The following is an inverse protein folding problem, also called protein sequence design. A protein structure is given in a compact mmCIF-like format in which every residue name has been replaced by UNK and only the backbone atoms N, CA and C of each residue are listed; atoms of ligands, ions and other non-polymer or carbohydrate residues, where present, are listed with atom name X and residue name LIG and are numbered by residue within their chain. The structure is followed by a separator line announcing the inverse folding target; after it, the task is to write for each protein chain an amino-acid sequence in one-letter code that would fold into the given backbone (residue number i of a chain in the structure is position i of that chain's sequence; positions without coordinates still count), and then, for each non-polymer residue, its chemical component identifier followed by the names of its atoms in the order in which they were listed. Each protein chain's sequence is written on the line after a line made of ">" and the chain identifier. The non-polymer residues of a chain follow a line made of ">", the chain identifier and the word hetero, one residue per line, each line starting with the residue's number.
data_IF_526703250090
#
_entry.id   IF_526703250090
#
_cell.length_a   1.000
_cell.length_b   1.000
_cell.length_c   1.000
_cell.angle_alpha   90.00
_cell.angle_beta   90.00
_cell.angle_gamma   90.00
#
_symmetry.space_group_name_H-M   'P 1'
#
loop_
_entity.id
_entity.type
_entity.pdbx_description
1 polymer ?
#
# COMPACT_ATOMS: atom_id res chain seq x y z
N UNK A 1 51.19 -23.76 -59.24
CA UNK A 1 51.05 -22.99 -60.51
C UNK A 1 49.99 -22.10 -60.07
N UNK A 2 50.44 -20.93 -59.26
CA UNK A 2 50.75 -19.29 -59.87
C UNK A 2 49.14 -18.74 -59.90
N UNK A 3 49.06 -18.00 -58.89
CA UNK A 3 49.09 -16.63 -58.86
C UNK A 3 47.99 -16.12 -59.04
N UNK A 4 47.36 -15.33 -58.13
CA UNK A 4 46.74 -13.94 -58.47
C UNK A 4 46.65 -13.02 -57.45
N UNK A 5 47.30 -11.94 -57.62
CA UNK A 5 47.45 -10.71 -56.95
C UNK A 5 46.32 -9.44 -56.50
N UNK A 6 45.57 -9.58 -55.62
CA UNK A 6 44.84 -8.53 -55.49
C UNK A 6 45.29 -7.26 -54.69
N UNK A 7 45.53 -6.13 -54.95
CA UNK A 7 45.47 -4.69 -54.81
C UNK A 7 44.64 -4.27 -54.44
N UNK A 8 44.55 -3.64 -53.01
CA UNK A 8 43.48 -2.72 -52.04
C UNK A 8 43.65 -1.20 -53.00
N UNK A 9 42.33 -0.87 -53.79
CA UNK A 9 41.82 0.35 -53.56
C UNK A 9 41.64 1.38 -52.61
N UNK A 10 42.45 2.18 -52.32
CA UNK A 10 42.30 3.47 -51.75
C UNK A 10 41.51 4.16 -52.28
N UNK A 11 40.09 3.80 -51.35
CA UNK A 11 39.30 5.40 -51.69
C UNK A 11 39.59 6.54 -50.59
N UNK A 12 39.92 7.39 -51.31
CA UNK A 12 40.03 9.16 -50.42
C UNK A 12 38.69 9.40 -49.90
N UNK A 13 37.96 10.09 -49.03
CA UNK A 13 37.01 10.93 -48.41
C UNK A 13 37.27 12.30 -49.15
N UNK A 14 36.85 12.39 -49.73
CA UNK A 14 36.04 14.19 -50.28
C UNK A 14 35.18 14.16 -49.37
N UNK A 15 35.18 15.38 -48.48
CA UNK A 15 33.97 16.68 -47.88
C UNK A 15 34.80 17.16 -46.77
N UNK A 16 35.52 17.72 -47.00
CA UNK A 16 35.63 19.05 -46.16
C UNK A 16 34.33 19.85 -45.71
N UNK A 17 33.61 19.58 -45.04
CA UNK A 17 32.70 20.56 -44.32
C UNK A 17 32.90 20.98 -42.85
N UNK A 18 33.22 22.45 -42.56
CA UNK A 18 33.24 22.89 -41.18
C UNK A 18 32.12 22.89 -40.86
N UNK A 19 31.63 21.84 -39.86
CA UNK A 19 30.74 21.86 -39.01
C UNK A 19 31.21 22.55 -37.90
N UNK A 20 30.82 23.76 -37.36
CA UNK A 20 30.61 24.41 -36.06
C UNK A 20 30.46 23.38 -35.12
N UNK A 21 31.59 22.91 -34.27
CA UNK A 21 30.98 22.07 -32.81
C UNK A 21 30.16 22.69 -31.78
N UNK A 22 28.66 22.81 -31.91
CA UNK A 22 28.53 23.40 -30.81
C UNK A 22 28.74 22.14 -29.33
N UNK A 23 29.41 22.59 -28.55
CA UNK A 23 29.62 22.59 -27.41
C UNK A 23 28.61 22.20 -26.98
N UNK A 24 28.27 20.28 -26.50
CA UNK A 24 26.75 19.73 -25.88
C UNK A 24 26.07 20.58 -24.69
N UNK A 25 25.34 21.09 -24.89
CA UNK A 25 24.88 21.70 -23.25
C UNK A 25 24.63 20.64 -22.38
N UNK A 26 25.47 20.84 -21.22
CA UNK A 26 25.76 19.99 -20.04
C UNK A 26 24.09 19.43 -19.90
N UNK A 27 23.50 18.66 -19.93
CA UNK A 27 22.43 18.25 -19.61
C UNK A 27 22.60 18.11 -17.90
N UNK A 28 21.63 18.74 -17.25
CA UNK A 28 21.66 18.82 -15.92
C UNK A 28 20.80 17.36 -15.53
N UNK A 29 22.13 16.46 -14.90
CA UNK A 29 21.22 14.83 -14.83
C UNK A 29 20.32 15.23 -13.53
N UNK A 30 19.05 15.59 -13.91
CA UNK A 30 18.31 15.35 -12.83
C UNK A 30 18.31 14.04 -12.09
N UNK A 31 18.79 14.07 -11.11
CA UNK A 31 18.69 12.33 -10.58
C UNK A 31 17.35 11.77 -10.47
N UNK A 32 17.63 10.30 -11.11
CA UNK A 32 16.55 9.62 -11.52
C UNK A 32 15.90 9.25 -9.47
N UNK A 33 14.48 9.86 -9.51
CA UNK A 33 13.54 8.94 -8.35
C UNK A 33 13.34 7.95 -8.53
N UNK A 34 13.90 7.38 -7.69
CA UNK A 34 14.04 5.89 -7.15
C UNK A 34 12.64 5.35 -6.90
N UNK A 35 11.63 5.93 -6.99
CA UNK A 35 9.75 5.37 -6.98
C UNK A 35 9.90 5.60 -8.55
N UNK A 36 8.74 5.02 -9.36
CA UNK A 36 7.77 5.27 -10.39
C UNK A 36 6.31 5.59 -10.16
N UNK A 37 6.08 6.19 -11.39
CA UNK A 37 5.00 6.90 -11.38
C UNK A 37 4.03 5.60 -11.87
N UNK A 38 3.29 4.82 -10.86
CA UNK A 38 2.03 4.14 -11.30
C UNK A 38 0.93 4.07 -11.95
N UNK A 39 0.56 3.14 -12.35
CA UNK A 39 -0.91 3.07 -13.13
C UNK A 39 -1.84 3.20 -12.39
N UNK A 40 -2.99 3.93 -12.65
CA UNK A 40 -4.21 3.86 -12.17
C UNK A 40 -5.23 3.33 -12.90
N UNK A 41 -6.39 2.28 -12.50
CA UNK A 41 -6.75 1.26 -13.56
C UNK A 41 -8.60 1.42 -12.65
N UNK A 42 -9.18 1.70 -13.98
CA UNK A 42 -10.80 1.66 -13.07
C UNK A 42 -11.15 0.18 -13.55
N UNK A 43 -11.54 -0.33 -12.41
CA UNK A 43 -11.82 -1.79 -12.56
C UNK A 43 -13.64 -2.05 -12.33
N UNK A 44 -13.86 -2.50 -13.49
CA UNK A 44 -15.55 -2.87 -13.55
C UNK A 44 -15.73 -4.02 -12.81
N UNK A 45 -15.32 -4.69 -12.64
CA UNK A 45 -15.78 -5.60 -11.55
C UNK A 45 -16.17 -5.01 -10.15
N UNK A 46 -15.49 -4.33 -9.69
CA UNK A 46 -15.26 -3.93 -8.33
C UNK A 46 -16.50 -2.79 -8.47
N UNK A 47 -16.53 -1.48 -9.46
CA UNK A 47 -17.27 -1.16 -9.45
C UNK A 47 -19.00 -1.21 -9.56
N UNK A 48 -19.10 -2.32 -10.30
CA UNK A 48 -20.21 -3.06 -9.83
C UNK A 48 -20.76 -3.47 -8.72
N UNK A 49 -19.26 -3.89 -7.99
CA UNK A 49 -20.13 -4.32 -6.73
C UNK A 49 -20.21 -3.25 -5.66
N UNK A 50 -19.30 -2.21 -5.55
CA UNK A 50 -19.03 -0.78 -4.94
C UNK A 50 -20.78 -0.44 -5.42
N UNK A 51 -21.00 -0.50 -6.18
CA UNK A 51 -22.22 0.85 -6.59
C UNK A 51 -21.28 2.17 -7.36
N UNK A 52 -20.71 2.44 -7.33
CA UNK A 52 -19.75 3.83 -7.92
C UNK A 52 -18.34 3.25 -8.75
N UNK A 53 -17.76 3.85 -9.02
CA UNK A 53 -16.53 4.29 -9.59
C UNK A 53 -15.67 3.75 -9.19
N UNK A 54 -14.70 2.42 -8.95
CA UNK A 54 -13.57 2.30 -8.52
C UNK A 54 -12.00 1.82 -8.87
N UNK A 55 -11.61 2.93 -9.02
CA UNK A 55 -9.92 3.07 -9.31
C UNK A 55 -8.81 2.67 -8.79
N UNK A 56 -8.32 1.19 -8.88
CA UNK A 56 -7.29 0.48 -8.75
C UNK A 56 -5.89 1.88 -8.94
N UNK A 57 -4.99 2.39 -7.81
CA UNK A 57 -3.67 2.81 -7.76
C UNK A 57 -2.70 1.65 -7.61
N UNK A 58 -1.90 1.62 -8.45
CA UNK A 58 -0.64 0.03 -8.40
C UNK A 58 0.04 0.48 -7.64
N UNK A 59 0.24 0.64 -6.54
CA UNK A 59 1.76 0.62 -5.78
C UNK A 59 2.45 -0.51 -5.41
N UNK A 60 1.60 -1.49 -5.59
CA UNK A 60 2.18 -3.02 -5.84
C UNK A 60 3.22 -2.92 -7.11
N UNK A 61 2.86 -2.25 -7.71
CA UNK A 61 4.18 -2.35 -8.92
C UNK A 61 5.50 -1.52 -8.58
N UNK A 62 5.64 -0.83 -7.52
CA UNK A 62 6.70 -0.10 -7.18
C UNK A 62 8.07 -0.95 -6.96
N UNK A 63 9.09 -0.59 -6.85
CA UNK A 63 10.41 -1.07 -7.36
C UNK A 63 10.99 -1.93 -6.12
N UNK A 64 10.30 -1.72 -4.44
CA UNK A 64 10.32 -2.43 -3.42
C UNK A 64 8.53 -3.02 -3.55
N UNK A 65 7.98 -3.14 -4.52
CA UNK A 65 7.22 -4.00 -4.16
C UNK A 65 5.91 -3.66 -3.54
N UNK A 66 5.79 -2.20 -2.90
CA UNK A 66 4.58 -1.49 -2.29
C UNK A 66 4.81 -0.04 -2.03
N UNK A 67 3.96 0.70 -1.99
CA UNK A 67 4.01 2.41 -1.66
C UNK A 67 4.99 3.04 -0.50
N UNK A 68 5.42 1.62 0.18
CA UNK A 68 6.80 2.14 0.97
C UNK A 68 7.89 2.51 0.26
N UNK A 69 8.61 2.27 -0.89
CA UNK A 69 9.55 2.57 -2.30
C UNK A 69 9.10 3.84 -2.48
N UNK A 70 8.16 4.88 -2.54
CA UNK A 70 8.21 6.64 -2.21
C UNK A 70 8.64 7.23 -1.07
N UNK A 71 7.69 6.55 0.33
CA UNK A 71 8.16 7.02 1.58
C UNK A 71 9.58 6.76 1.59
N UNK A 72 10.61 5.49 1.66
CA UNK A 72 12.03 5.39 1.48
C UNK A 72 12.55 6.09 0.93
N UNK A 73 12.76 6.00 -0.38
CA UNK A 73 13.45 6.92 -0.86
C UNK A 73 13.66 8.52 -1.02
N UNK A 74 12.41 9.06 -0.63
CA UNK A 74 11.98 10.37 -0.42
C UNK A 74 12.61 10.45 0.86
N UNK A 75 12.56 9.91 1.97
CA UNK A 75 13.15 10.21 3.21
C UNK A 75 15.08 9.66 3.10
N UNK A 76 15.47 8.89 2.10
CA UNK A 76 17.41 8.70 1.54
C UNK A 76 17.24 10.15 1.11
N UNK A 77 16.72 10.38 0.02
CA UNK A 77 16.70 11.63 -0.73
C UNK A 77 17.29 13.03 0.53
N UNK A 78 16.06 13.40 1.40
CA UNK A 78 16.04 13.90 2.24
C UNK A 78 17.28 14.08 3.14
N UNK A 79 17.92 12.96 3.54
CA UNK A 79 19.14 12.99 4.07
C UNK A 79 20.14 13.08 3.17
N UNK A 80 20.35 12.53 2.34
CA UNK A 80 21.65 12.97 0.69
C UNK A 80 21.85 14.59 0.56
N UNK A 81 20.51 14.66 0.32
CA UNK A 81 20.73 16.28 0.11
C UNK A 81 20.89 17.45 1.50
N UNK A 82 20.65 16.83 2.56
CA UNK A 82 20.64 17.64 3.73
C UNK A 82 22.17 18.68 3.67
N UNK A 83 22.51 19.77 4.07
CA UNK A 83 23.66 20.64 4.01
C UNK A 83 24.31 19.85 4.85
N UNK A 84 24.51 19.63 5.92
CA UNK A 84 25.52 18.83 7.08
C UNK A 84 26.10 17.54 6.50
N UNK A 85 24.97 16.86 5.25
CA UNK A 85 25.96 15.51 4.44
C UNK A 85 26.45 15.52 3.86
N UNK A 86 26.82 17.19 2.69
CA UNK A 86 27.40 17.32 2.26
C UNK A 86 28.73 16.30 2.08
N UNK A 87 29.16 16.11 1.14
CA UNK A 87 30.34 15.45 0.78
C UNK A 87 30.96 14.47 2.10
N UNK A 88 29.75 14.05 2.59
CA UNK A 88 30.38 12.94 3.83
C UNK A 88 29.92 11.58 3.25
N UNK A 89 30.02 10.35 3.41
CA UNK A 89 29.68 8.77 3.22
C UNK A 89 29.02 8.83 3.84
N UNK A 90 27.70 8.38 3.31
CA UNK A 90 26.68 8.03 4.11
C UNK A 90 26.32 6.27 3.89
N UNK A 91 25.87 5.73 5.33
CA UNK A 91 25.11 4.32 5.49
C UNK A 91 23.68 4.36 5.88
N UNK A 92 23.00 3.91 5.25
CA UNK A 92 21.64 4.05 6.22
C UNK A 92 21.82 2.43 6.70
N UNK A 93 20.57 2.87 7.58
CA UNK A 93 19.90 1.59 8.58
C UNK A 93 18.60 1.27 8.88
N UNK A 94 17.99 0.29 8.54
CA UNK A 94 16.81 0.17 8.90
C UNK A 94 16.58 -1.11 9.94
N UNK A 95 15.67 -0.68 11.02
CA UNK A 95 15.31 -2.15 11.67
C UNK A 95 13.95 -2.17 11.53
N UNK A 96 13.66 -2.65 9.93
CA UNK A 96 12.32 -3.47 9.73
C UNK A 96 12.52 -4.60 8.43
N UNK A 97 12.03 -5.90 8.82
CA UNK A 97 12.14 -7.23 7.96
C UNK A 97 11.00 -7.11 7.21
N UNK A 98 10.20 -6.10 6.90
CA UNK A 98 8.74 -5.81 5.91
C UNK A 98 9.29 -4.97 4.68
N UNK A 99 7.65 -4.26 4.41
CA UNK A 99 8.07 -3.79 3.07
C UNK A 99 8.72 -2.44 3.31
N UNK A 100 8.73 -1.49 4.35
CA UNK A 100 10.24 -0.50 4.96
C UNK A 100 11.14 -0.53 4.66
N UNK A 101 11.75 -2.03 5.20
CA UNK A 101 13.16 -2.53 4.92
C UNK A 101 13.40 -2.85 3.47
N UNK A 102 12.72 -3.69 2.75
CA UNK A 102 12.76 -3.86 1.48
C UNK A 102 12.69 -2.74 0.68
N UNK A 103 11.75 -1.22 0.91
CA UNK A 103 12.18 -0.30 -0.10
C UNK A 103 13.00 0.39 0.80
N UNK A 104 13.99 0.62 1.92
CA UNK A 104 14.74 1.38 1.80
C UNK A 104 16.41 0.49 1.20
N UNK A 105 16.13 -0.60 1.45
CA UNK A 105 16.96 -1.15 0.13
C UNK A 105 17.17 -0.97 -0.78
N UNK A 106 16.44 -1.01 -2.01
CA UNK A 106 16.01 -1.07 -3.11
C UNK A 106 16.38 0.47 -3.34
N UNK A 107 15.50 1.90 -2.82
CA UNK A 107 15.82 2.80 -2.97
C UNK A 107 17.37 3.39 -2.64
N UNK A 108 18.45 2.92 -1.65
CA UNK A 108 19.36 3.44 -1.34
C UNK A 108 20.47 2.37 -2.46
N UNK A 109 20.14 1.09 -2.84
CA UNK A 109 20.77 0.85 -4.12
C UNK A 109 20.68 1.33 -5.24
N UNK A 110 19.99 1.93 -5.35
CA UNK A 110 19.07 2.74 -7.17
C UNK A 110 20.32 4.14 -6.51
N UNK A 111 20.34 4.31 -5.49
CA UNK A 111 21.30 5.90 -5.36
C UNK A 111 22.47 5.63 -5.28
N UNK A 112 22.88 4.35 -5.06
CA UNK A 112 24.48 3.90 -4.56
C UNK A 112 25.16 4.09 -3.25
N UNK A 113 24.01 3.78 -2.21
CA UNK A 113 24.40 3.85 -1.20
C UNK A 113 24.38 2.84 -0.24
N UNK A 114 25.15 2.33 0.56
CA UNK A 114 24.78 1.02 1.47
C UNK A 114 23.63 1.15 2.49
N UNK A 115 23.01 0.11 2.59
CA UNK A 115 22.04 0.03 3.25
C UNK A 115 22.05 -1.25 4.15
N UNK A 116 22.55 -1.13 5.90
CA UNK A 116 22.10 -2.35 6.69
C UNK A 116 20.59 -2.60 7.33
N UNK A 117 20.14 -3.73 7.16
CA UNK A 117 18.51 -4.05 7.93
C UNK A 117 18.68 -4.48 9.11
N UNK A 118 18.43 -4.83 10.13
CA UNK A 118 18.16 -5.05 11.20
C UNK A 118 17.04 -5.64 11.74
N UNK A 119 17.13 -6.79 12.11
CA UNK A 119 15.33 -7.65 12.29
C UNK A 119 15.60 -8.45 13.57
N UNK A 120 14.29 -8.82 14.29
CA UNK A 120 14.39 -9.69 14.67
C UNK A 120 14.75 -11.52 14.43
N UNK A 121 14.89 -11.94 15.21
CA UNK A 121 15.21 -13.58 14.79
C UNK A 121 13.62 -14.19 14.66
N UNK A 122 13.01 -14.03 14.43
CA UNK A 122 11.72 -14.42 13.90
C UNK A 122 11.48 -14.13 12.55
N UNK A 123 11.96 -13.19 12.46
CA UNK A 123 12.05 -12.71 10.88
C UNK A 123 12.05 -13.90 9.57
N UNK A 124 10.61 -14.16 8.89
CA UNK A 124 10.85 -15.14 8.17
C UNK A 124 12.17 -15.36 7.01
N UNK A 125 12.21 -16.79 6.92
CA UNK A 125 13.17 -16.43 5.63
C UNK A 125 13.11 -15.57 4.41
N UNK A 126 11.56 -16.14 4.11
CA UNK A 126 11.34 -15.47 2.94
C UNK A 126 11.50 -14.21 3.13
N UNK A 127 11.53 -13.37 3.89
CA UNK A 127 12.14 -11.77 3.29
C UNK A 127 13.08 -11.53 3.74
N UNK A 128 14.09 -12.72 4.55
CA UNK A 128 15.52 -12.42 4.90
C UNK A 128 16.03 -12.14 3.64
N UNK A 129 15.21 -13.71 2.81
CA UNK A 129 16.43 -13.75 1.36
C UNK A 129 16.05 -12.30 0.14
N UNK A 130 14.31 -11.82 0.43
CA UNK A 130 14.15 -10.98 -0.62
C UNK A 130 14.94 -9.59 -0.09
N UNK A 131 15.25 -9.59 0.98
CA UNK A 131 16.31 -8.33 1.41
C UNK A 131 17.71 -8.44 0.44
N UNK A 132 18.25 -9.48 0.65
CA UNK A 132 19.35 -9.81 0.19
C UNK A 132 19.26 -9.65 -1.18
N UNK A 133 18.66 -10.65 -1.84
CA UNK A 133 18.71 -10.56 -3.28
C UNK A 133 18.41 -8.34 -4.21
N UNK A 134 17.39 -7.96 -2.91
CA UNK A 134 16.64 -6.79 -3.09
C UNK A 134 18.67 -5.76 -2.88
N UNK A 135 19.66 -6.53 -2.64
CA UNK A 135 20.86 -6.12 -1.93
C UNK A 135 21.41 -5.25 -0.73
N UNK A 136 20.39 -5.73 0.34
CA UNK A 136 20.67 -5.16 1.31
C UNK A 136 22.62 -5.37 1.21
N UNK A 137 23.56 -4.06 2.07
CA UNK A 137 24.79 -4.82 2.26
C UNK A 137 25.01 -5.51 3.68
N UNK A 138 24.20 -5.71 4.32
CA UNK A 138 23.82 -6.33 5.57
C UNK A 138 22.49 -6.93 5.70
N UNK A 139 22.06 -7.88 6.01
CA UNK A 139 21.09 -8.42 7.11
C UNK A 139 21.25 -8.69 8.19
N UNK A 140 21.35 -8.44 9.26
CA UNK A 140 20.95 -9.12 10.81
C UNK A 140 19.95 -9.16 11.45
N UNK A 141 20.08 -10.67 11.84
CA UNK A 141 19.04 -11.18 12.87
C UNK A 141 19.34 -10.78 14.13
N UNK A 142 18.98 -10.48 15.44
CA UNK A 142 19.07 -10.08 16.52
C UNK A 142 18.02 -9.65 17.43
N UNK A 143 17.87 -10.33 18.62
CA UNK A 143 16.40 -10.08 19.43
C UNK A 143 15.55 -10.85 19.00
N UNK A 144 14.76 -11.03 19.64
CA UNK A 144 13.39 -11.64 19.73
C UNK A 144 12.26 -11.00 19.28
N UNK A 145 12.17 -9.56 19.56
CA UNK A 145 11.47 -8.06 18.84
C UNK A 145 12.06 -7.15 18.04
N UNK A 146 11.14 -6.44 17.21
CA UNK A 146 11.63 -5.29 16.87
C UNK A 146 11.83 -4.10 17.59
N UNK A 147 12.00 -4.11 18.70
CA UNK A 147 12.11 -3.38 19.60
C UNK A 147 14.03 -3.09 20.19
N UNK A 148 14.17 -4.97 20.04
CA UNK A 148 15.34 -5.40 20.46
C UNK A 148 16.35 -5.20 19.65
N UNK A 149 15.75 -5.51 18.21
CA UNK A 149 16.73 -5.23 16.83
C UNK A 149 16.40 -3.44 16.76
N UNK A 150 16.12 -3.03 17.24
CA UNK A 150 16.22 -1.40 16.79
C UNK A 150 17.14 -0.84 18.18
N UNK A 151 17.01 -1.02 19.26
CA UNK A 151 17.88 -1.38 20.31
C UNK A 151 19.42 -1.61 19.80
N UNK A 152 19.62 -2.37 19.15
CA UNK A 152 20.54 -3.43 19.22
C UNK A 152 20.80 -2.48 17.89
N UNK A 153 20.90 -1.70 16.98
CA UNK A 153 20.58 -0.95 15.76
C UNK A 153 21.58 0.46 16.20
N UNK A 154 20.74 0.84 16.99
CA UNK A 154 20.84 2.36 17.64
C UNK A 154 22.05 2.38 18.44
N UNK A 155 22.21 1.21 19.26
CA UNK A 155 22.96 1.38 20.51
C UNK A 155 24.27 0.88 20.44
N UNK A 156 24.66 -0.20 19.16
CA UNK A 156 25.82 -0.98 19.39
C UNK A 156 26.01 -0.82 18.01
N UNK A 157 25.02 -1.09 16.97
CA UNK A 157 25.85 -0.64 15.57
C UNK A 157 26.04 0.56 14.80
N UNK A 158 25.12 1.56 15.26
CA UNK A 158 25.49 3.10 15.03
C UNK A 158 26.53 3.90 15.65
N UNK A 159 26.69 3.30 17.11
CA UNK A 159 27.71 3.81 18.19
C UNK A 159 29.17 2.83 17.99
N UNK A 160 29.38 2.21 16.92
CA UNK A 160 30.55 1.14 16.62
C UNK A 160 31.33 2.37 16.03
N UNK A 161 32.42 2.74 16.12
CA UNK A 161 33.41 3.61 15.32
C UNK A 161 34.66 2.76 14.93
N UNK A 162 34.70 1.31 15.41
CA UNK A 162 35.95 0.73 15.05
C UNK A 162 36.09 0.24 13.33
N UNK A 163 34.98 0.42 12.78
CA UNK A 163 34.46 0.75 11.28
C UNK A 163 35.22 1.65 10.13
N UNK A 164 35.89 2.68 10.95
CA UNK A 164 36.60 3.39 10.09
C UNK A 164 38.19 3.07 10.46
N UNK A 165 38.77 2.90 9.33
CA UNK A 165 40.38 2.38 8.32
C UNK A 165 41.11 3.14 9.76
N UNK A 166 42.22 2.15 10.23
CA UNK A 166 43.61 1.96 10.78
C UNK A 166 44.41 3.23 9.46
N UNK A 167 44.70 4.57 9.76
CA UNK A 167 45.32 5.48 8.95
C UNK A 167 44.91 6.36 7.94
N UNK A 168 44.33 7.49 8.81
CA UNK A 168 43.99 8.60 7.86
C UNK A 168 43.35 9.61 8.46
N UNK A 169 43.43 11.10 8.45
CA UNK A 169 42.22 11.92 8.39
C UNK A 169 40.90 11.69 7.23
N UNK A 170 40.58 10.61 7.22
CA UNK A 170 39.68 10.51 6.40
C UNK A 170 37.85 10.44 7.23
N UNK A 171 37.12 11.39 6.54
CA UNK A 171 35.69 11.43 6.97
C UNK A 171 35.37 10.04 7.35
N UNK A 172 34.70 10.31 8.81
CA UNK A 172 34.17 8.77 8.82
C UNK A 172 33.13 8.66 8.39
N UNK A 173 32.43 7.42 8.02
CA UNK A 173 31.16 6.77 7.48
C UNK A 173 30.05 7.74 8.39
N UNK A 174 29.34 8.44 7.93
CA UNK A 174 27.93 8.77 8.45
C UNK A 174 26.47 7.64 8.60
N UNK A 175 26.78 7.18 9.78
CA UNK A 175 25.83 6.24 10.02
C UNK A 175 24.02 7.43 10.08
N UNK A 176 22.91 6.63 9.45
CA UNK A 176 22.08 7.29 9.54
C UNK A 176 20.61 6.14 9.69
N UNK A 177 20.27 6.29 10.90
CA UNK A 177 19.04 5.38 10.95
C UNK A 177 17.57 5.95 10.43
N UNK A 178 16.79 5.29 9.36
CA UNK A 178 15.58 5.53 8.85
C UNK A 178 14.04 4.49 10.02
N UNK A 179 13.36 5.98 9.88
CA UNK A 179 11.85 5.45 10.02
C UNK A 179 11.00 4.96 9.34
N UNK A 180 10.71 4.11 9.72
CA UNK A 180 9.45 3.25 8.62
C UNK A 180 8.18 4.00 8.19
N UNK A 181 7.56 5.13 9.08
CA UNK A 181 6.20 5.93 8.35
C UNK A 181 6.50 6.87 9.33
N UNK A 182 6.97 7.13 10.42
CA UNK A 182 6.95 8.48 11.03
C UNK A 182 8.30 9.48 10.62
N UNK A 183 7.96 10.62 9.54
CA UNK A 183 9.26 11.90 9.48
C UNK A 183 8.91 12.18 8.08
N UNK A 184 8.41 13.34 8.26
CA UNK A 184 7.95 14.62 6.50
C UNK A 184 8.46 14.32 6.08
N UNK A 185 9.91 13.83 5.57
CA UNK A 185 9.61 13.74 4.38
C UNK A 185 9.58 11.87 3.65
N UNK A 186 9.03 11.23 4.28
CA UNK A 186 7.84 10.06 4.61
C UNK A 186 7.20 10.24 4.02
N UNK A 187 6.07 11.00 4.57
CA UNK A 187 4.75 11.45 3.64
C UNK A 187 4.52 12.27 2.68
N UNK A 188 5.75 13.60 2.82
CA UNK A 188 5.68 13.97 1.69
C UNK A 188 6.12 12.81 0.03
N UNK A 189 6.84 12.19 0.18
CA UNK A 189 7.13 10.84 -1.05
C UNK A 189 5.80 10.18 -1.26
N UNK A 190 4.72 10.11 -0.25
CA UNK A 190 3.68 9.67 -0.06
C UNK A 190 2.53 10.44 -1.00
N UNK A 191 2.77 11.63 -0.47
CA UNK A 191 1.92 12.77 -1.11
C UNK A 191 2.28 12.81 -2.75
N UNK A 192 3.57 12.29 -3.39
CA UNK A 192 3.33 12.20 -4.92
C UNK A 192 2.47 11.63 -5.54
N UNK A 193 1.54 9.91 -4.74
CA UNK A 193 0.50 9.61 -5.07
C UNK A 193 -0.50 10.39 -5.66
N UNK A 194 -0.82 11.49 -4.71
CA UNK A 194 -2.44 12.52 -5.13
C UNK A 194 -1.42 13.57 -6.37
N UNK A 195 -0.67 13.79 -6.70
CA UNK A 195 0.22 14.43 -7.75
C UNK A 195 -0.23 13.69 -9.14
N UNK A 196 -0.44 12.14 -8.93
CA UNK A 196 -0.50 11.64 -10.10
C UNK A 196 -1.71 11.38 -10.20
N UNK A 197 -2.29 10.82 -9.19
CA UNK A 197 -3.76 10.84 -9.05
C UNK A 197 -4.85 12.23 -10.07
N UNK A 198 -4.27 13.13 -9.49
CA UNK A 198 -4.93 14.80 -9.92
C UNK A 198 -4.56 14.89 -11.84
N UNK A 199 -3.25 13.62 -12.38
CA UNK A 199 -3.16 13.51 -13.46
C UNK A 199 -3.63 12.65 -14.47
N UNK A 200 -4.35 11.74 -13.80
CA UNK A 200 -4.48 10.64 -14.40
C UNK A 200 -6.04 10.60 -13.85
N UNK A 201 -6.64 10.94 -13.08
CA UNK A 201 -7.96 10.41 -12.48
C UNK A 201 -8.38 11.07 -14.08
N UNK A 202 -9.77 10.79 -15.07
CA UNK A 202 -10.57 11.21 -15.73
C UNK A 202 -11.26 12.84 -15.41
N UNK A 203 -11.41 13.79 -16.46
CA UNK A 203 -12.19 14.81 -15.83
C UNK A 203 -13.50 14.40 -14.89
N UNK A 204 -14.10 15.86 -14.63
CA UNK A 204 -15.21 15.72 -13.62
C UNK A 204 -16.48 15.84 -14.96
N UNK A 205 -17.30 15.12 -14.97
CA UNK A 205 -18.67 15.03 -16.20
C UNK A 205 -19.43 16.18 -15.77
N UNK A 206 -19.11 17.25 -14.90
CA UNK A 206 -19.86 18.28 -14.30
C UNK A 206 -19.43 19.34 -15.25
N UNK A 207 -21.12 19.34 -15.97
CA UNK A 207 -21.78 20.09 -16.26
C UNK A 207 -22.10 21.44 -15.78
N UNK A 208 -21.69 21.92 -14.34
CA UNK A 208 -22.03 23.09 -13.86
C UNK A 208 -20.89 23.49 -13.68
N UNK A 209 -20.28 23.94 -14.75
CA UNK A 209 -18.79 25.04 -14.75
C UNK A 209 -18.78 26.33 -14.21
N UNK A 210 -19.14 26.14 -12.61
CA UNK A 210 -18.54 28.11 -12.60
C UNK A 210 -17.11 28.31 -12.59
N UNK A 211 -16.45 27.41 -13.30
CA UNK A 211 -15.34 28.28 -14.06
C UNK A 211 -14.18 27.93 -13.48
N UNK A 212 -14.02 27.40 -12.54
CA UNK A 212 -12.97 26.33 -11.64
C UNK A 212 -12.82 25.12 -12.02
N UNK A 213 -11.90 24.53 -12.62
CA UNK A 213 -11.74 23.30 -12.91
C UNK A 213 -11.19 22.31 -11.62
N UNK A 214 -11.78 21.07 -10.93
CA UNK A 214 -11.65 20.29 -10.14
C UNK A 214 -10.16 20.02 -10.45
N UNK A 215 -9.30 19.90 -10.24
CA UNK A 215 -7.85 19.80 -10.15
C UNK A 215 -7.94 17.96 -9.56
N UNK A 216 -8.31 18.03 -8.78
CA UNK A 216 -8.24 16.30 -8.10
C UNK A 216 -9.96 15.64 -8.22
N UNK A 217 -10.68 14.97 -8.79
CA UNK A 217 -11.77 14.82 -9.21
C UNK A 217 -11.92 13.55 -8.70
N UNK A 218 -11.83 13.68 -7.14
CA UNK A 218 -11.81 12.25 -6.20
C UNK A 218 -13.07 12.43 -5.12
N UNK A 219 -13.92 11.89 -5.12
CA UNK A 219 -15.27 11.73 -3.60
C UNK A 219 -14.93 11.15 -2.65
N UNK A 220 -13.45 9.66 -2.81
CA UNK A 220 -12.91 9.34 -1.66
C UNK A 220 -11.50 8.45 -2.42
N UNK A 221 -10.92 8.25 -0.69
CA UNK A 221 -9.69 7.00 -1.49
C UNK A 221 -9.65 6.60 -0.18
N UNK A 222 -9.35 5.09 -0.40
CA UNK A 222 -9.34 3.86 0.74
C UNK A 222 -8.16 4.06 0.98
N UNK A 223 -7.16 3.49 2.14
CA UNK A 223 -5.58 2.89 2.51
C UNK A 223 -6.36 2.49 4.00
N UNK A 224 -4.97 1.52 3.78
CA UNK A 224 -4.95 0.74 5.00
C UNK A 224 -3.56 1.66 6.15
N UNK A 225 -3.92 1.67 6.97
CA UNK A 225 -3.46 2.49 8.52
C UNK A 225 -2.76 1.67 9.59
N UNK A 226 -1.21 1.42 9.26
CA UNK A 226 -0.35 0.78 10.16
C UNK A 226 0.02 1.69 11.23
N UNK A 227 1.14 2.65 10.91
CA UNK A 227 1.96 3.73 11.77
C UNK A 227 1.20 5.25 10.78
N UNK A 228 0.27 5.08 10.08
CA UNK A 228 -0.14 6.61 9.51
C UNK A 228 0.57 7.09 8.35
N UNK A 229 1.85 6.95 8.06
CA UNK A 229 2.19 7.61 7.11
C UNK A 229 1.84 8.05 5.80
N UNK A 230 1.26 6.37 5.47
CA UNK A 230 0.66 6.97 4.09
C UNK A 230 -0.69 7.84 3.90
N UNK A 231 -1.52 7.58 4.79
CA UNK A 231 -2.30 8.51 5.74
C UNK A 231 -2.08 9.95 5.29
N UNK A 232 -0.98 10.06 5.99
CA UNK A 232 -0.30 11.85 6.05
C UNK A 232 0.07 12.34 4.81
N UNK A 233 0.33 11.60 4.12
CA UNK A 233 0.69 11.52 2.67
C UNK A 233 -0.39 11.96 2.18
N UNK A 234 -1.17 11.17 1.97
CA UNK A 234 -2.11 11.28 0.90
C UNK A 234 -3.34 12.71 1.55
N UNK A 235 -3.69 13.10 2.87
CA UNK A 235 -3.71 14.27 3.14
C UNK A 235 -2.98 15.22 2.94
N UNK A 236 -1.88 15.35 3.09
CA UNK A 236 -0.79 16.61 2.35
C UNK A 236 -1.29 16.68 1.29
N UNK A 237 -0.92 15.87 0.15
CA UNK A 237 -1.40 15.90 -1.27
C UNK A 237 -2.69 16.60 -1.38
N UNK A 238 -4.14 15.93 -1.15
CA UNK A 238 -4.93 15.92 -1.03
C UNK A 238 -4.86 17.71 -0.38
N UNK A 239 -4.21 18.53 0.11
CA UNK A 239 -4.06 19.87 0.70
C UNK A 239 -3.60 20.60 -0.45
N UNK A 240 -2.17 20.19 -0.59
CA UNK A 240 -1.62 20.59 -2.11
C UNK A 240 -2.79 20.97 -3.39
N UNK A 241 -3.82 19.95 -3.38
CA UNK A 241 -4.29 20.49 -4.90
C UNK A 241 -6.11 20.92 -4.41
N UNK A 242 -6.04 21.12 -3.15
CA UNK A 242 -7.69 21.40 -2.78
C UNK A 242 -7.12 23.01 -2.44
N UNK A 243 -6.73 23.85 -2.98
CA UNK A 243 -7.02 25.56 -2.51
C UNK A 243 -8.30 26.37 -1.95
N UNK A 244 -8.84 25.65 -3.02
CA UNK A 244 -10.31 26.26 -2.40
C UNK A 244 -11.47 25.68 -1.96
N UNK A 245 -12.20 26.48 -0.82
CA UNK A 245 -13.07 25.57 0.29
C UNK A 245 -14.22 25.49 -0.32
N UNK A 246 -14.63 25.74 -2.04
CA UNK A 246 -15.41 26.36 -2.30
C UNK A 246 -15.98 24.42 -2.66
N UNK A 247 -15.36 23.56 -2.99
CA UNK A 247 -15.12 22.26 -3.19
C UNK A 247 -15.80 21.02 -2.19
N UNK A 248 -16.30 19.93 -2.68
CA UNK A 248 -16.53 18.85 -1.77
C UNK A 248 -15.57 18.50 -0.89
N UNK A 249 -15.76 18.07 0.44
CA UNK A 249 -14.41 17.25 1.07
C UNK A 249 -13.94 16.12 0.46
N UNK A 250 -13.14 15.76 0.13
CA UNK A 250 -12.47 14.46 0.22
C UNK A 250 -12.53 13.43 1.20
N UNK A 251 -13.46 12.54 0.90
CA UNK A 251 -13.39 11.23 2.05
C UNK A 251 -11.83 10.68 2.31
N UNK A 252 -11.65 10.10 3.06
CA UNK A 252 -10.58 9.43 3.34
C UNK A 252 -11.42 8.40 4.35
N UNK A 253 -11.34 6.41 3.42
CA UNK A 253 -11.55 5.47 4.38
C UNK A 253 -10.05 4.94 4.95
N UNK A 254 -9.84 5.32 5.94
CA UNK A 254 -8.71 4.58 6.88
C UNK A 254 -9.33 3.15 7.15
N UNK A 255 -8.50 1.98 6.99
CA UNK A 255 -8.84 0.47 7.55
C UNK A 255 -7.61 0.22 7.61
N UNK A 256 -8.33 -0.47 8.96
CA UNK A 256 -7.19 -1.29 9.83
C UNK A 256 -7.85 -3.19 9.94
N UNK A 257 -7.28 -3.95 10.33
CA UNK A 257 -7.50 -4.97 10.85
C UNK A 257 -7.95 -4.95 12.46
N UNK A 258 -8.62 -6.16 12.59
CA UNK A 258 -9.14 -6.36 13.93
C UNK A 258 -7.49 -7.16 14.86
N UNK A 259 -7.33 -6.48 16.08
CA UNK A 259 -6.29 -7.00 16.26
C UNK A 259 -4.50 -5.98 15.85
N UNK A 260 -4.63 -4.83 15.01
CA UNK A 260 -4.07 -3.88 14.77
C UNK A 260 -4.54 -2.58 14.71
N UNK A 261 -5.49 -2.14 15.30
CA UNK A 261 -6.42 -0.64 15.09
C UNK A 261 -5.98 0.03 15.98
N UNK A 262 -5.02 0.71 16.03
CA UNK A 262 -4.39 1.61 17.28
C UNK A 262 -4.67 2.65 16.55
N UNK A 263 -5.37 3.25 15.29
CA UNK A 263 -5.48 4.76 15.12
C UNK A 263 -7.18 4.48 15.23
N UNK A 264 -8.09 3.50 15.01
CA UNK A 264 -9.57 3.57 15.58
C UNK A 264 -9.96 3.69 17.15
N UNK A 265 -8.89 3.15 18.09
CA UNK A 265 -9.00 3.22 19.13
C UNK A 265 -8.66 4.69 19.58
N UNK A 266 -7.88 5.30 19.25
CA UNK A 266 -7.10 6.59 19.48
C UNK A 266 -8.20 7.40 18.93
N UNK A 267 -8.90 7.46 17.79
CA UNK A 267 -9.57 8.54 16.88
C UNK A 267 -11.29 8.16 17.93
N UNK A 268 -11.22 7.15 19.01
CA UNK A 268 -12.76 6.85 19.44
C UNK A 268 -12.35 7.50 20.94
N UNK A 269 -11.14 7.23 21.55
CA UNK A 269 -10.79 7.45 22.56
C UNK A 269 -10.61 9.05 22.49
N UNK A 270 -9.99 9.93 21.59
CA UNK A 270 -9.81 10.77 21.21
C UNK A 270 -8.19 10.98 22.22
N UNK A 271 -7.60 9.82 22.41
CA UNK A 271 -6.40 9.85 23.09
C UNK A 271 -5.29 8.69 22.18
N UNK A 272 -3.88 9.33 22.16
CA UNK A 272 -3.44 8.36 21.20
C UNK A 272 -2.79 7.09 22.40
N UNK A 273 -3.54 6.44 21.88
CA UNK A 273 -3.33 4.86 22.39
C UNK A 273 -1.95 3.91 21.71
N UNK A 274 -1.41 3.29 22.96
CA UNK A 274 -0.66 1.73 22.54
C UNK A 274 -1.63 0.72 22.67
N UNK A 275 -1.30 0.14 21.58
CA UNK A 275 -1.45 -1.42 21.97
C UNK A 275 -0.78 -2.14 22.54
N UNK A 276 -1.42 -2.93 23.48
CA UNK A 276 -0.36 -4.17 24.52
C UNK A 276 0.08 -5.08 23.60
N UNK A 277 -0.29 -5.73 22.40
CA UNK A 277 0.32 -6.45 21.47
C UNK A 277 -0.52 -6.36 19.94
N UNK A 278 -0.26 -6.87 19.16
CA UNK A 278 -0.86 -7.27 18.11
C UNK A 278 -1.09 -8.80 17.84
N UNK A 279 -2.37 -8.77 17.20
CA UNK A 279 -3.14 -10.13 17.41
C UNK A 279 -3.58 -10.28 15.89
N UNK A 280 -3.50 -9.91 15.27
CA UNK A 280 -3.51 -9.74 13.41
C UNK A 280 -3.06 -10.65 12.18
N UNK A 281 -3.18 -11.11 11.84
CA UNK A 281 -2.20 -11.88 10.56
C UNK A 281 -2.07 -10.36 9.16
N UNK A 282 -2.00 -9.71 9.52
CA UNK A 282 -1.74 -8.25 8.71
C UNK A 282 -0.57 -7.71 9.36
N UNK A 283 0.48 -8.18 9.46
CA UNK A 283 1.85 -8.26 9.72
C UNK A 283 2.49 -6.80 9.40
N UNK A 284 1.69 -6.40 8.08
CA UNK A 284 2.30 -5.61 7.39
C UNK A 284 1.67 -3.84 7.86
N UNK A 285 0.35 -4.06 9.17
CA UNK A 285 -0.19 -3.21 9.80
C UNK A 285 0.47 -3.42 11.27
N UNK A 286 1.33 -4.01 11.82
CA UNK A 286 1.52 -4.31 12.57
C UNK A 286 2.49 -3.12 13.20
N UNK A 287 1.54 -1.72 13.96
CA UNK A 287 2.14 -0.96 14.90
C UNK A 287 0.95 -0.87 15.84
N UNK A 288 2.24 -0.73 16.77
CA UNK A 288 1.32 -0.47 18.24
C UNK A 288 0.92 0.98 18.50
N UNK A 289 1.07 1.48 17.79
CA UNK A 289 0.86 2.95 17.88
C UNK A 289 1.20 4.04 16.85
N UNK A 290 -0.12 4.72 16.40
CA UNK A 290 -0.15 5.60 15.05
C UNK A 290 0.65 6.87 15.64
N UNK A 291 1.55 7.63 14.50
CA UNK A 291 2.30 9.19 14.40
C UNK A 291 1.45 9.91 14.85
N UNK A 292 2.26 11.06 15.89
CA UNK A 292 1.41 11.74 16.58
C UNK A 292 -0.09 12.80 15.40
N UNK A 293 1.06 13.03 14.25
CA UNK A 293 0.62 13.53 12.88
C UNK A 293 -0.85 12.93 12.73
N UNK A 294 -0.85 11.45 12.69
CA UNK A 294 -2.03 10.62 12.36
C UNK A 294 -3.02 10.73 12.90
N UNK A 295 -2.81 10.73 14.73
CA UNK A 295 -3.83 11.65 15.56
C UNK A 295 -4.18 12.76 15.11
N UNK A 296 -3.08 13.55 15.20
CA UNK A 296 -4.22 15.40 14.87
C UNK A 296 -4.78 15.02 13.81
N UNK A 297 -4.57 14.56 12.76
CA UNK A 297 -5.33 14.63 11.72
C UNK A 297 -6.65 14.02 12.02
N UNK A 298 -7.04 12.75 12.97
CA UNK A 298 -8.30 11.91 13.28
C UNK A 298 -9.19 13.11 14.37
N UNK A 299 -8.62 13.78 15.19
CA UNK A 299 -8.94 14.25 16.06
C UNK A 299 -9.28 15.75 15.24
N UNK A 300 -8.75 16.31 14.73
CA UNK A 300 -9.10 17.58 13.76
C UNK A 300 -8.23 17.81 12.20
N UNK A 301 -9.20 16.90 11.68
CA UNK A 301 -9.06 16.89 10.15
C UNK A 301 -8.92 18.53 9.39
N UNK A 302 -7.42 18.33 8.44
CA UNK A 302 -7.83 20.00 7.54
C UNK A 302 -8.92 20.07 6.95
N UNK A 303 -9.49 21.25 6.56
CA UNK A 303 -10.31 21.99 5.63
C UNK A 303 -10.60 20.86 4.50
N UNK A 304 -11.96 20.35 3.76
CA UNK A 304 -11.30 19.76 2.91
C UNK A 304 -11.03 17.92 2.70
N UNK A 305 -10.91 17.78 4.08
CA UNK A 305 -11.05 16.42 4.27
C UNK A 305 -12.20 15.64 5.85
N UNK A 306 -12.04 14.43 4.89
CA UNK A 306 -13.12 14.15 6.09
C UNK A 306 -12.65 12.51 6.41
N UNK A 307 -12.26 12.18 7.28
CA UNK A 307 -11.22 10.76 7.77
C UNK A 307 -12.76 9.46 8.72
N UNK A 308 -12.60 8.77 8.21
CA UNK A 308 -13.63 7.54 8.31
C UNK A 308 -13.29 6.54 9.13
N UNK A 309 -13.02 5.68 9.97
CA UNK A 309 -12.29 4.87 10.37
C UNK A 309 -13.16 3.10 9.86
N UNK A 310 -12.84 2.08 9.61
CA UNK A 310 -13.28 0.87 9.47
C UNK A 310 -12.09 -0.03 10.16
N UNK A 311 -12.46 -1.16 10.89
CA UNK A 311 -11.93 -2.38 11.09
C UNK A 311 -12.33 -3.65 10.57
N UNK A 312 -11.99 -4.40 10.08
CA UNK A 312 -12.37 -5.64 9.52
C UNK A 312 -11.64 -6.57 10.37
N UNK A 313 -11.75 -7.71 9.72
CA UNK A 313 -11.46 -9.23 10.02
C UNK A 313 -10.07 -9.34 9.63
N UNK A 314 -9.12 -10.63 10.14
CA UNK A 314 -8.20 -11.29 9.08
C UNK A 314 -9.18 -11.97 7.63
N UNK A 315 -10.12 -12.34 8.05
CA UNK A 315 -10.77 -13.52 7.27
C UNK A 315 -11.17 -12.04 5.81
N UNK A 316 -11.59 -11.29 5.81
CA UNK A 316 -11.97 -10.00 5.14
C UNK A 316 -10.97 -9.63 4.57
N UNK A 317 -9.67 -9.33 5.48
CA UNK A 317 -8.61 -8.80 4.39
C UNK A 317 -8.11 -9.81 3.54
N UNK A 318 -8.36 -11.19 4.12
CA UNK A 318 -7.90 -12.49 2.89
C UNK A 318 -9.40 -12.64 1.55
N UNK A 319 -10.21 -12.57 2.25
CA UNK A 319 -11.39 -12.29 1.03
C UNK A 319 -10.87 -10.64 0.13
N UNK A 320 -10.95 -10.28 0.26
CA UNK A 320 -10.00 -8.76 -0.27
C UNK A 320 -8.66 -9.13 -1.53
N UNK A 321 -7.86 -10.09 -0.93
CA UNK A 321 -7.05 -10.59 -1.41
C UNK A 321 -6.98 -11.36 -2.56
N UNK A 322 -7.87 -12.35 -2.39
CA UNK A 322 -8.50 -13.54 -3.18
C UNK A 322 -9.17 -12.54 -4.35
N UNK A 323 -10.15 -11.45 -3.81
CA UNK A 323 -10.56 -10.54 -4.90
C UNK A 323 -9.71 -9.96 -6.25
N UNK A 324 -8.97 -9.19 -5.23
CA UNK A 324 -7.90 -8.60 -6.23
C UNK A 324 -7.01 -9.78 -7.31
N UNK A 325 -6.80 -11.17 -6.56
CA UNK A 325 -5.81 -12.02 -7.34
C UNK A 325 -7.08 -12.93 -8.56
N UNK A 326 -8.03 -12.79 -8.29
CA UNK A 326 -8.87 -13.42 -9.07
C UNK A 326 -9.99 -12.33 -10.14
N UNK A 327 -9.66 -11.60 -9.97
CA UNK A 327 -10.78 -10.49 -10.45
C UNK A 327 -10.00 -9.58 -11.12
N UNK A 328 -8.46 -9.42 -10.50
CA UNK A 328 -8.00 -8.22 -11.06
C UNK A 328 -6.12 -8.78 -11.50
N UNK A 329 -6.06 -9.99 -10.94
CA UNK A 329 -4.73 -11.06 -11.29
C UNK A 329 -3.46 -10.22 -10.53
N UNK A 330 -3.95 -9.60 -9.57
CA UNK A 330 -3.31 -8.46 -8.68
C UNK A 330 -2.80 -9.59 -7.26
N UNK A 331 -1.75 -9.65 -6.44
CA UNK A 331 -1.35 -10.98 -5.32
C UNK A 331 -1.27 -9.92 -4.51
N UNK A 332 -1.48 -9.49 -3.71
CA UNK A 332 -0.84 -8.35 -2.54
C UNK A 332 -0.98 -9.41 -1.03
N UNK A 333 -0.43 -8.11 0.04
CA UNK A 333 -0.57 -8.87 1.08
C UNK A 333 -1.80 -8.80 1.73
N UNK A 334 -2.53 -9.36 3.19
CA UNK A 334 -3.72 -8.99 3.59
C UNK A 334 -3.67 -7.20 4.42
N UNK A 335 -2.43 -6.81 4.45
CA UNK A 335 -2.46 -5.53 4.61
C UNK A 335 -3.66 -4.25 3.58
N UNK A 336 -3.07 -5.21 2.15
CA UNK A 336 -3.67 -4.43 1.05
C UNK A 336 -5.16 -4.98 1.20
N UNK A 337 -5.32 -5.88 0.75
CA UNK A 337 -6.56 -6.78 0.62
C UNK A 337 -7.65 -6.21 1.35
N UNK A 338 -7.18 -6.00 2.83
CA UNK A 338 -8.62 -5.12 3.21
C UNK A 338 -9.06 -3.70 2.89
N UNK A 339 -8.42 -3.19 2.72
CA UNK A 339 -9.17 -1.71 1.49
C UNK A 339 -9.99 -2.07 0.69
N UNK A 340 -9.78 -3.68 -0.47
CA UNK A 340 -10.82 -3.83 -1.30
C UNK A 340 -12.20 -4.35 -0.32
N UNK A 341 -12.00 -5.27 0.85
CA UNK A 341 -13.38 -5.97 1.43
C UNK A 341 -14.13 -4.62 2.23
N UNK A 342 -13.32 -3.57 2.45
CA UNK A 342 -14.33 -2.17 3.04
C UNK A 342 -14.52 -1.70 1.53
N UNK A 343 -14.31 -2.08 0.80
CA UNK A 343 -14.97 -1.26 -0.51
C UNK A 343 -16.16 -1.86 -0.86
N UNK A 344 -16.33 -2.95 -1.19
CA UNK A 344 -16.72 -4.16 -1.87
C UNK A 344 -17.60 -5.44 -0.97
N UNK A 345 -17.27 -5.39 0.13
CA UNK A 345 -17.61 -6.40 0.89
C UNK A 345 -18.84 -6.61 1.78
N UNK A 346 -19.81 -7.75 2.49
CA UNK A 346 -20.82 -7.57 2.72
C UNK A 346 -20.41 -6.79 4.52
N UNK A 347 -20.81 -5.42 4.90
CA UNK A 347 -20.38 -5.52 6.53
C UNK A 347 -21.41 -6.02 7.33
N UNK A 348 -22.78 -6.44 6.79
CA UNK A 348 -23.76 -7.12 7.50
C UNK A 348 -23.50 -8.61 8.05
N UNK A 349 -22.23 -9.38 7.48
CA UNK A 349 -21.78 -10.10 8.01
C UNK A 349 -20.53 -9.88 9.00
N UNK A 350 -20.09 -9.20 9.12
CA UNK A 350 -19.30 -8.86 10.53
C UNK A 350 -20.04 -8.58 12.14
N UNK A 351 -21.05 -7.84 11.49
CA UNK A 351 -22.16 -7.86 12.48
C UNK A 351 -22.68 -9.53 13.58
N UNK A 352 -23.29 -9.74 12.60
CA UNK A 352 -23.69 -11.38 12.84
C UNK A 352 -22.52 -11.68 13.78
N UNK A 353 -20.61 -11.77 13.19
CA UNK A 353 -19.60 -12.24 13.73
C UNK A 353 -19.73 -12.10 15.18
N UNK A 354 -19.76 -10.66 15.16
CA UNK A 354 -19.60 -10.03 16.59
C UNK A 354 -20.64 -10.44 17.68
N UNK A 355 -21.84 -10.36 17.02
CA UNK A 355 -22.85 -10.59 17.84
C UNK A 355 -22.80 -11.90 18.37
N UNK A 356 -22.43 -12.94 17.89
CA UNK A 356 -22.38 -14.69 17.98
C UNK A 356 -21.07 -14.57 19.13
N UNK A 357 -20.06 -13.77 18.58
CA UNK A 357 -18.58 -13.45 19.99
C UNK A 357 -19.36 -13.13 20.87
N UNK A 358 -19.83 -11.78 21.39
CA UNK A 358 -20.00 -11.20 22.31
C UNK A 358 -21.37 -12.47 23.43
N UNK A 359 -22.04 -13.10 22.26
CA UNK A 359 -23.10 -14.31 23.24
C UNK A 359 -21.92 -15.30 24.00
N UNK A 360 -21.06 -15.49 23.09
CA UNK A 360 -20.03 -16.99 23.44
C UNK A 360 -19.31 -16.62 24.84
N UNK A 361 -19.00 -15.04 24.77
CA UNK A 361 -18.59 -14.43 26.05
C UNK A 361 -18.92 -14.19 27.07
N UNK A 362 -20.49 -14.25 27.00
CA UNK A 362 -21.61 -13.71 28.11
C UNK A 362 -22.04 -15.50 28.49
N UNK A 363 -21.82 -16.43 27.89
CA UNK A 363 -22.25 -17.83 28.38
C UNK A 363 -21.02 -18.70 29.27
N UNK A 364 -20.56 -18.00 29.33
CA UNK A 364 -19.20 -18.49 30.38
C UNK A 364 -18.91 -18.35 31.44
N UNK A 365 -19.90 -18.01 32.22
CA UNK A 365 -20.02 -18.41 33.59
C UNK A 365 -21.44 -19.12 34.16
N UNK A 366 -21.82 -20.12 33.64
CA UNK A 366 -22.57 -20.94 34.28
C UNK A 366 -22.31 -22.42 33.36
N UNK A 367 -21.97 -23.48 34.21
CA UNK A 367 -21.98 -24.98 34.00
C UNK A 367 -22.86 -25.38 33.89
N UNK A 368 -23.12 -26.89 33.06
CA UNK A 368 -23.67 -27.66 33.29
C UNK A 368 -24.39 -28.28 31.95
N UNK A 369 -23.93 -29.51 31.86
CA UNK A 369 -23.83 -30.54 31.14
C UNK A 369 -25.58 -30.33 30.32
N UNK A 370 -25.51 -31.19 28.68
CA UNK A 370 -26.09 -32.20 28.23
C UNK A 370 -26.24 -32.40 26.95
N UNK A 371 -26.17 -33.36 26.59
CA UNK A 371 -25.92 -34.33 25.33
C UNK A 371 -27.71 -33.95 24.78
N UNK A 372 -27.75 -33.38 22.89
CA UNK A 372 -28.59 -34.70 22.00
C UNK A 372 -27.70 -34.25 20.85
N UNK A 373 -27.88 -35.16 20.13
CA UNK A 373 -27.78 -35.81 18.60
C UNK A 373 -28.31 -35.79 17.93
N UNK A 374 -28.09 -34.64 16.71
CA UNK A 374 -29.21 -34.08 15.29
C UNK A 374 -28.47 -34.75 14.41
N UNK A 375 -29.29 -35.95 13.69
CA UNK A 375 -28.85 -36.39 12.66
C UNK A 375 -28.56 -35.25 11.09
N UNK A 376 -26.98 -35.40 10.43
CA UNK A 376 -27.23 -34.83 9.14
C UNK A 376 -27.93 -35.26 8.03
N UNK A 377 -28.96 -34.61 7.32
CA UNK A 377 -29.16 -35.02 5.89
C UNK A 377 -28.75 -34.46 4.94
N UNK A 378 -28.08 -35.46 4.04
CA UNK A 378 -27.42 -34.97 2.36
C UNK A 378 -28.68 -34.60 1.66
N UNK A 379 -27.96 -33.97 1.67
CA UNK A 379 -28.40 -33.35 -0.11
C UNK A 379 -28.05 -33.14 -1.21
N UNK A 380 -28.25 -34.31 -2.58
CA UNK A 380 -27.76 -33.99 -3.16
C UNK A 380 -28.19 -33.46 -4.21
N UNK A 381 -27.03 -32.43 -5.16
CA UNK A 381 -27.44 -31.32 -6.05
C UNK A 381 -26.31 -31.89 -7.57
N UNK A 382 -27.58 -31.73 -8.71
CA UNK A 382 -26.96 -32.03 -9.53
C UNK A 382 -26.10 -30.38 -10.53
N UNK A 383 -25.43 -31.21 -11.42
CA UNK A 383 -24.42 -30.31 -11.82
C UNK A 383 -25.89 -29.07 -13.02
N UNK A 384 -25.25 -27.90 -12.70
CA UNK A 384 -25.55 -26.70 -13.57
C UNK A 384 -25.42 -26.35 -15.05
N UNK A 385 -25.69 -26.80 -16.26
CA UNK A 385 -25.54 -26.46 -17.09
C UNK A 385 -25.36 -25.10 -17.60
N UNK A 386 -24.45 -24.91 -18.74
CA UNK A 386 -24.39 -23.26 -19.39
C UNK A 386 -25.80 -23.23 -20.13
N UNK A 387 -26.16 -22.16 -20.35
CA UNK A 387 -27.45 -21.84 -21.45
C UNK A 387 -26.46 -21.07 -23.00
N UNK A 388 -26.51 -21.89 -24.27
CA UNK A 388 -26.48 -21.49 -25.24
C UNK A 388 -26.69 -20.25 -25.89
N UNK A 389 -26.30 -19.37 -26.66
CA UNK A 389 -27.15 -18.28 -27.31
C UNK A 389 -27.89 -19.07 -28.66
N UNK A 390 -29.49 -18.11 -28.36
CA UNK A 390 -29.82 -18.29 -29.85
C UNK A 390 -31.43 -17.61 -29.63
N UNK A 391 -31.67 -16.89 -30.59
CA UNK A 391 -33.00 -16.48 -30.72
C UNK A 391 -33.99 -14.95 -30.43
N UNK A 392 -33.94 -14.24 -31.40
CA UNK A 392 -34.51 -13.63 -31.49
C UNK A 392 -35.99 -12.98 -30.95
N UNK A 393 -36.47 -11.76 -30.90
CA UNK A 393 -38.17 -12.10 -30.67
C UNK A 393 -38.81 -10.99 -30.25
N UNK A 394 -38.79 -9.92 -31.07
CA UNK A 394 -40.08 -9.04 -30.26
C UNK A 394 -40.81 -8.74 -28.86
N UNK A 395 -41.01 -7.63 -28.34
CA UNK A 395 -42.02 -7.03 -27.72
C UNK A 395 -42.66 -7.28 -26.63
N UNK A 396 -42.74 -7.03 -25.22
CA UNK A 396 -44.09 -6.83 -24.34
C UNK A 396 -43.26 -5.81 -23.56
N UNK A 397 -43.44 -4.70 -22.99
CA UNK A 397 -43.89 -3.89 -21.79
C UNK A 397 -44.10 -4.46 -20.65
N UNK A 398 -43.71 -4.62 -19.42
CA UNK A 398 -44.09 -4.63 -18.15
C UNK A 398 -43.18 -5.42 -17.35
N UNK A 399 -42.86 -4.43 -16.12
CA UNK A 399 -42.38 -5.13 -14.70
C UNK A 399 -40.62 -5.24 -14.48
N UNK A 400 -40.15 -3.84 -15.25
CA UNK A 400 -38.87 -3.76 -14.81
C UNK A 400 -38.37 -3.19 -13.38
N UNK A 401 -39.55 -3.61 -12.66
CA UNK A 401 -39.28 -3.31 -10.95
C UNK A 401 -39.48 -4.64 -10.06
N UNK A 402 -38.70 -5.15 -9.84
CA UNK A 402 -38.47 -6.22 -8.99
C UNK A 402 -37.29 -6.68 -9.01
N UNK A 403 -36.26 -6.07 -9.33
CA UNK A 403 -34.64 -6.55 -9.24
C UNK A 403 -33.98 -5.26 -8.24
N UNK A 404 -34.57 -4.51 -7.56
CA UNK A 404 -34.08 -3.99 -6.65
C UNK A 404 -33.07 -4.88 -5.90
N UNK A 405 -31.70 -4.91 -6.71
CA UNK A 405 -30.56 -4.78 -6.15
C UNK A 405 -30.82 -4.98 -4.23
N UNK A 406 -30.66 -6.13 -3.50
CA UNK A 406 -30.06 -6.10 -2.11
C UNK A 406 -28.14 -5.41 -2.05
N UNK A 407 -27.91 -4.29 -2.25
CA UNK A 407 -26.62 -3.85 -2.20
C UNK A 407 -26.36 -4.13 -1.41
N UNK A 408 -25.67 -5.19 -1.21
CA UNK A 408 -25.29 -5.76 0.73
C UNK A 408 -24.47 -4.25 0.82
N UNK A 409 -25.15 -3.98 2.29
CA UNK A 409 -24.19 -2.67 2.37
C UNK A 409 -22.47 -2.75 2.84
N UNK A 410 -21.60 -1.93 1.79
CA UNK A 410 -20.39 -2.17 2.27
C UNK A 410 -19.93 -1.04 2.97
N UNK A 411 -18.82 -1.49 3.95
CA UNK A 411 -18.11 -0.78 4.93
C UNK A 411 -18.02 1.02 4.19
N UNK A 412 -17.55 0.77 2.87
CA UNK A 412 -17.89 2.20 2.28
C UNK A 412 -18.69 2.56 2.18
N UNK A 413 -20.01 1.53 1.97
CA UNK A 413 -21.57 2.90 1.55
C UNK A 413 -22.03 3.20 3.37
N UNK A 414 -22.03 2.77 4.43
CA UNK A 414 -21.83 2.81 5.69
C UNK A 414 -21.07 4.15 5.96
N UNK A 415 -19.85 4.23 5.67
CA UNK A 415 -19.39 5.46 6.09
C UNK A 415 -19.35 6.87 5.16
N UNK A 416 -19.67 6.54 3.98
CA UNK A 416 -20.00 8.00 3.05
C UNK A 416 -21.47 7.38 1.99
N UNK A 417 -22.21 7.80 2.70
CA UNK A 417 -23.83 7.15 2.01
C UNK A 417 -24.36 8.06 1.05
N UNK A 418 -23.59 9.33 0.79
CA UNK A 418 -23.99 10.41 -0.32
C UNK A 418 -23.24 9.92 -2.02
N UNK A 419 -22.43 8.66 -1.89
CA UNK A 419 -21.73 8.39 -2.58
C UNK A 419 -22.49 7.83 -4.11
N UNK A 420 -22.77 7.84 -5.14
CA UNK A 420 -23.56 8.19 -6.66
C UNK A 420 -22.85 7.05 -6.93
N UNK A 421 -23.23 6.25 -8.05
CA UNK A 421 -22.93 5.85 -9.42
C UNK A 421 -21.61 6.07 -10.08
N UNK A 422 -21.64 7.34 -9.97
CA UNK A 422 -20.28 7.80 -10.72
C UNK A 422 -19.09 8.90 -9.66
N UNK A 423 -19.46 8.79 -8.62
CA UNK A 423 -18.37 8.66 -7.68
C UNK A 423 -17.49 8.06 -7.82
N UNK A 424 -16.40 8.53 -7.57
CA UNK A 424 -14.95 8.40 -8.02
C UNK A 424 -14.17 7.76 -6.43
N UNK A 425 -13.93 6.55 -6.22
CA UNK A 425 -13.40 5.81 -5.51
C UNK A 425 -11.82 5.55 -5.72
N UNK A 426 -10.79 5.81 -5.30
CA UNK A 426 -9.83 5.28 -5.47
C UNK A 426 -9.23 4.51 -4.12
N UNK A 427 -8.62 3.03 -4.69
CA UNK A 427 -8.78 2.03 -3.68
C UNK A 427 -6.51 1.93 -3.72
N UNK A 428 -5.78 2.37 -3.01
CA UNK A 428 -4.29 2.55 -2.94
C UNK A 428 -4.37 0.82 -3.22
N UNK A 429 -3.67 0.32 -3.67
CA UNK A 429 -3.70 -1.05 -3.58
C UNK A 429 -1.85 -0.92 -3.39
N UNK A 430 -1.66 -0.86 -1.98
CA UNK A 430 -0.41 -0.95 -1.24
C UNK A 430 0.69 -1.90 -1.67
N UNK A 431 0.06 -3.25 -1.92
CA UNK A 431 0.88 -4.11 -2.14
C UNK A 431 1.89 -5.32 -0.87
N UNK A 432 3.15 -5.19 -1.29
CA UNK A 432 3.37 -5.93 -0.09
C UNK A 432 4.53 -7.16 -0.69
N UNK A 433 5.27 -7.59 0.00
CA UNK A 433 6.01 -8.31 -0.68
C UNK A 433 6.29 -10.10 0.21
N UNK A 434 5.66 -9.99 1.37
CA UNK A 434 5.43 -10.94 2.41
C UNK A 434 3.95 -11.73 1.91
N UNK A 435 4.12 -12.20 0.52
CA UNK A 435 3.10 -13.12 0.30
C UNK A 435 3.76 -14.00 -0.99
N UNK A 436 2.72 -15.17 -0.82
CA UNK A 436 3.02 -15.55 -2.21
C UNK A 436 1.52 -16.75 -2.42
N UNK A 437 1.83 -17.34 -3.58
CA UNK A 437 0.40 -17.96 -4.13
C UNK A 437 0.05 -19.09 -3.19
N UNK A 438 1.03 -19.93 -2.53
CA UNK A 438 0.54 -20.66 -1.74
C UNK A 438 0.01 -20.35 -0.25
N UNK A 439 0.19 -19.23 0.48
CA UNK A 439 -0.43 -18.48 1.33
C UNK A 439 -1.61 -17.80 0.87
N UNK A 440 -1.97 -17.50 -0.39
CA UNK A 440 -3.42 -17.10 -0.83
C UNK A 440 -4.23 -18.57 -1.02
N UNK A 441 -3.38 -19.73 -1.41
CA UNK A 441 -4.51 -21.05 -1.61
C UNK A 441 -4.72 -21.30 0.06
N UNK A 442 -3.79 -20.98 1.11
CA UNK A 442 -4.20 -21.37 2.70
C UNK A 442 -5.65 -20.26 3.35
N UNK A 443 -5.27 -19.33 2.53
CA UNK A 443 -6.31 -18.21 3.36
C UNK A 443 -8.14 -18.87 2.00
N UNK A 444 -7.73 -19.20 1.03
CA UNK A 444 -9.08 -19.66 0.70
C UNK A 444 -8.99 -20.68 1.10
N UNK A 445 -8.65 -22.05 1.91
CA UNK A 445 -9.46 -23.14 2.15
C UNK A 445 -9.20 -22.66 3.97
N UNK A 446 -8.97 -21.82 4.29
CA UNK A 446 -9.46 -21.27 5.89
C UNK A 446 -10.69 -20.66 5.43
N UNK A 447 -11.44 -19.77 4.48
CA UNK A 447 -12.48 -19.50 4.49
C UNK A 447 -13.35 -20.23 4.00
N UNK A 448 -13.05 -20.96 3.04
CA UNK A 448 -13.77 -22.25 3.04
C UNK A 448 -14.76 -23.50 3.89
N UNK A 449 -13.81 -23.13 5.42
CA UNK A 449 -13.67 -23.80 6.42
C UNK A 449 -14.51 -23.05 7.60
N UNK A 450 -14.74 -21.65 7.33
CA UNK A 450 -14.95 -20.79 8.30
C UNK A 450 -14.18 -19.85 9.17
N UNK A 451 -12.78 -19.71 8.22
CA UNK A 451 -11.79 -19.08 9.29
C UNK A 451 -11.36 -19.70 10.45
N UNK A 452 -10.90 -20.70 10.38
CA UNK A 452 -10.33 -21.52 11.98
C UNK A 452 -8.99 -21.62 11.70
#
# INVERSE_FOLDING_TARGET
>A
MTEAIDNPVLLQPLFSSKTKTKTPKKSVYKPRKPWIETPLIESAILSKKAGCRIFLKLENIQPGGSFKSRAMASLILHHINHPSNTNKKLHFFINSGGNAGLAAVCAARSLSYPCTVVVPTSTSRLMVDKLCAAGATQVIQHGDTIAAAGEYMTNILMNDHSSGNEGGEGEGVKKIALHPFDHEAIWEGNSTIVDELAAQLPPADDDNDDGEEDTLPMDAVICSVGGGGLMNGLIQGIQRHRSSQKKKDIHILAVETDGTQSMNLAMSSRTLVTLPKITSMAVSLACVRVSQRTFDYCVSPPPGVKIHSAVLSDADAARGCLRLADDERILVELACGVCVEAAVGDASTDLMSRTIKRGRDADKDEGYDELHDVKKKRVNGSPLSCPSDSGVGSSDTESDTVLSNQLTSSYLREMIPDLTSQSRVVIIVCGGSNVTTGMAGEWRERLANGWI
#
